data_IF_346609282657
#
_entry.id   IF_346609282657
#
_cell.length_a   1.000
_cell.length_b   1.000
_cell.length_c   1.000
_cell.angle_alpha   90.00
_cell.angle_beta   90.00
_cell.angle_gamma   90.00
#
_symmetry.space_group_name_H-M   'P 1'
#
loop_
_entity.id
_entity.type
_entity.pdbx_description
1 polymer ?
#
# COMPACT_ATOMS: atom_id res chain seq x y z
N UNK A 1 -17.06 21.70 -10.06
CA UNK A 1 -16.50 22.47 -7.92
C UNK A 1 -16.94 21.26 -7.55
N UNK A 2 -18.09 20.51 -7.48
CA UNK A 2 -18.45 19.40 -6.42
C UNK A 2 -17.49 18.21 -6.27
N UNK A 3 -17.37 18.00 -7.72
CA UNK A 3 -15.95 16.75 -7.94
C UNK A 3 -14.92 16.99 -7.62
N UNK A 4 -14.64 18.39 -7.95
CA UNK A 4 -13.17 18.34 -7.55
C UNK A 4 -12.96 18.74 -6.43
N UNK A 5 -14.18 18.67 -5.20
CA UNK A 5 -14.13 19.14 -3.75
C UNK A 5 -14.12 17.88 -3.24
N UNK A 6 -14.85 16.76 -3.79
CA UNK A 6 -14.84 14.90 -3.89
C UNK A 6 -13.43 14.31 -3.89
N UNK A 7 -13.21 14.87 -5.48
CA UNK A 7 -12.23 13.90 -4.94
C UNK A 7 -10.24 14.68 -4.19
N UNK A 8 -10.60 15.71 -3.61
CA UNK A 8 -9.95 16.40 -2.81
C UNK A 8 -9.70 15.14 -1.67
N UNK A 9 -10.93 15.64 -0.69
CA UNK A 9 -11.57 14.54 -0.11
C UNK A 9 -11.32 13.15 0.07
N UNK A 10 -11.36 12.91 -1.17
CA UNK A 10 -11.00 11.09 -0.99
C UNK A 10 -9.69 10.78 -1.18
N UNK A 11 -8.85 11.98 -1.89
CA UNK A 11 -7.53 11.74 -1.26
C UNK A 11 -6.90 11.62 0.36
N UNK A 12 -7.56 12.50 0.47
CA UNK A 12 -6.93 12.91 2.07
C UNK A 12 -7.89 11.86 3.11
N UNK A 13 -9.15 11.46 2.76
CA UNK A 13 -9.61 10.58 3.53
C UNK A 13 -8.76 8.98 3.11
N UNK A 14 -8.02 8.61 1.84
CA UNK A 14 -7.43 7.73 1.23
C UNK A 14 -6.46 7.70 2.43
N UNK A 15 -5.69 8.69 2.26
CA UNK A 15 -4.13 8.84 2.63
C UNK A 15 -4.49 8.95 4.51
N UNK A 16 -5.95 9.01 5.41
CA UNK A 16 -5.56 8.94 6.39
C UNK A 16 -6.10 7.64 6.65
N UNK A 17 -7.02 7.07 6.37
CA UNK A 17 -7.49 5.42 6.59
C UNK A 17 -5.87 4.19 6.42
N UNK A 18 -5.43 5.02 5.19
CA UNK A 18 -3.90 4.31 5.34
C UNK A 18 -3.17 3.93 6.39
N UNK A 19 -3.07 5.36 7.26
CA UNK A 19 -2.37 5.74 8.49
C UNK A 19 -2.81 5.11 9.85
N UNK A 20 -4.22 4.82 9.27
CA UNK A 20 -5.60 4.72 10.95
C UNK A 20 -4.96 3.34 11.17
N UNK A 21 -4.74 3.12 12.46
CA UNK A 21 -4.40 1.50 12.90
C UNK A 21 -5.66 1.29 12.67
N UNK A 22 -5.78 -0.41 12.67
CA UNK A 22 -7.07 -1.28 12.51
C UNK A 22 -7.95 -1.41 13.44
N UNK A 23 -7.44 -1.18 14.76
CA UNK A 23 -8.07 -1.32 16.19
C UNK A 23 -8.89 0.25 16.23
N UNK A 24 -10.35 0.08 16.14
CA UNK A 24 -11.28 1.60 16.05
C UNK A 24 -11.30 1.83 17.74
N UNK A 25 -11.30 0.86 18.61
CA UNK A 25 -10.82 1.08 20.20
C UNK A 25 -10.20 2.25 20.52
N UNK A 26 -9.40 2.33 20.26
CA UNK A 26 -7.92 3.33 20.54
C UNK A 26 -8.34 4.58 20.01
N UNK A 27 -8.89 4.97 18.89
CA UNK A 27 -9.70 6.48 18.47
C UNK A 27 -10.80 6.58 19.50
N UNK A 28 -11.67 5.60 19.63
CA UNK A 28 -12.50 5.96 20.79
C UNK A 28 -12.71 6.17 21.72
N UNK A 29 -11.33 5.79 22.64
CA UNK A 29 -10.87 6.13 24.04
C UNK A 29 -10.24 7.41 23.57
N UNK A 30 -9.64 7.81 22.32
CA UNK A 30 -9.06 9.44 22.15
C UNK A 30 -10.58 10.26 22.56
N UNK A 31 -11.32 10.32 21.46
CA UNK A 31 -12.45 10.80 21.19
C UNK A 31 -13.28 10.65 22.73
N UNK A 32 -13.42 10.01 23.42
CA UNK A 32 -13.85 10.02 25.01
C UNK A 32 -13.44 10.81 25.55
N UNK A 33 -11.42 10.92 25.75
CA UNK A 33 -10.85 11.40 25.83
C UNK A 33 -10.98 13.32 25.92
N UNK A 34 -11.52 13.32 24.82
CA UNK A 34 -11.32 14.77 24.36
C UNK A 34 -12.51 15.31 24.71
N UNK A 35 -13.96 14.47 24.47
CA UNK A 35 -15.43 14.68 24.80
C UNK A 35 -15.73 14.90 26.21
N UNK A 36 -14.61 14.01 27.53
CA UNK A 36 -14.50 14.46 28.45
C UNK A 36 -14.00 15.35 29.04
N UNK A 37 -12.55 15.67 29.02
CA UNK A 37 -12.11 17.03 28.69
C UNK A 37 -12.55 18.19 28.63
N UNK A 38 -13.36 18.22 27.47
CA UNK A 38 -14.36 19.51 27.25
C UNK A 38 -15.42 19.49 27.93
N UNK A 39 -15.66 18.51 29.03
CA UNK A 39 -16.64 18.46 30.53
C UNK A 39 -15.85 18.94 31.40
N UNK A 40 -14.79 18.43 31.88
CA UNK A 40 -13.80 18.47 33.09
C UNK A 40 -13.17 19.54 33.08
N UNK A 41 -12.83 20.84 31.82
CA UNK A 41 -12.42 21.89 31.67
C UNK A 41 -13.32 23.35 32.88
N UNK A 42 -14.39 22.24 33.31
CA UNK A 42 -15.76 23.31 34.15
C UNK A 42 -14.71 22.86 35.70
N UNK A 43 -14.60 21.69 36.35
CA UNK A 43 -14.24 21.30 37.17
C UNK A 43 -12.64 21.30 37.62
N UNK A 44 -11.72 21.58 37.15
CA UNK A 44 -10.25 21.57 37.82
C UNK A 44 -9.08 22.80 37.99
N UNK A 45 -10.64 23.48 38.84
CA UNK A 45 -9.79 24.33 39.91
C UNK A 45 -9.76 24.50 41.26
N UNK A 46 -10.19 22.83 41.31
CA UNK A 46 -10.18 22.55 42.72
C UNK A 46 -10.45 21.27 43.28
N UNK A 47 -8.76 21.10 43.65
CA UNK A 47 -8.69 19.62 44.51
C UNK A 47 -7.10 19.23 44.39
N UNK A 48 -6.31 19.43 44.50
CA UNK A 48 -4.71 18.81 44.96
C UNK A 48 -4.93 18.09 46.31
N UNK A 49 -4.84 16.56 46.00
CA UNK A 49 -4.44 15.63 47.09
C UNK A 49 -3.40 14.89 46.77
N UNK A 50 -2.18 14.65 47.49
CA UNK A 50 -0.83 13.51 47.62
C UNK A 50 -0.97 12.43 47.43
N UNK A 51 -0.18 11.31 47.20
CA UNK A 51 0.29 10.15 47.58
C UNK A 51 -0.34 8.70 46.48
N UNK A 52 0.18 8.32 45.71
CA UNK A 52 1.22 6.85 46.22
C UNK A 52 2.14 6.28 45.00
N UNK A 53 3.10 5.89 44.94
CA UNK A 53 4.10 5.42 44.10
C UNK A 53 3.61 4.31 43.60
N UNK A 54 2.50 4.10 43.17
CA UNK A 54 2.26 2.87 42.37
C UNK A 54 3.43 3.16 40.80
N UNK A 55 3.85 2.27 40.57
CA UNK A 55 4.63 1.80 39.23
C UNK A 55 3.17 2.05 37.83
N UNK A 56 3.07 3.19 38.09
CA UNK A 56 2.30 3.60 36.44
C UNK A 56 2.80 3.69 35.63
N UNK A 57 2.56 2.18 34.84
CA UNK A 57 2.80 2.36 33.11
C UNK A 57 2.86 3.08 32.61
N UNK A 58 4.02 3.72 32.12
CA UNK A 58 3.85 4.88 31.48
C UNK A 58 3.91 4.62 29.83
N UNK A 59 3.52 3.58 29.47
CA UNK A 59 3.27 3.16 27.96
C UNK A 59 2.01 3.50 27.40
N UNK A 60 0.82 3.48 28.06
CA UNK A 60 -0.78 3.97 27.59
C UNK A 60 -0.39 5.56 27.54
N UNK A 61 0.06 6.26 28.24
CA UNK A 61 0.60 7.27 28.36
C UNK A 61 1.06 8.02 26.80
N UNK A 62 2.30 7.03 26.78
CA UNK A 62 3.44 7.26 25.72
C UNK A 62 2.39 6.56 24.30
N UNK A 63 1.60 5.79 24.06
CA UNK A 63 0.78 5.44 23.21
C UNK A 63 -0.40 6.95 22.88
N UNK A 64 -1.08 7.34 23.90
CA UNK A 64 -1.86 8.21 23.58
C UNK A 64 -1.32 9.53 23.31
N UNK A 65 -0.14 9.89 23.90
CA UNK A 65 0.71 11.10 22.91
C UNK A 65 1.07 10.55 21.79
N UNK A 66 1.83 9.81 21.50
CA UNK A 66 1.92 9.62 19.81
C UNK A 66 1.12 9.13 19.38
N UNK A 67 -0.08 8.76 19.54
CA UNK A 67 -1.69 8.88 18.17
C UNK A 67 -1.95 10.47 18.42
N UNK A 68 -2.13 11.08 19.56
CA UNK A 68 -2.34 12.46 19.57
C UNK A 68 -1.29 13.14 18.37
N UNK A 69 -0.06 13.13 18.43
CA UNK A 69 1.25 14.09 17.48
C UNK A 69 1.05 13.43 15.86
N UNK A 70 0.34 11.79 15.86
CA UNK A 70 0.34 11.62 14.75
C UNK A 70 -0.67 12.04 14.18
N UNK A 71 -2.32 12.15 14.80
CA UNK A 71 -3.22 12.64 14.68
C UNK A 71 -3.40 14.12 14.30
N UNK A 72 -2.24 14.95 14.86
CA UNK A 72 -2.33 16.35 14.34
C UNK A 72 -1.38 16.89 13.32
N UNK A 73 -0.43 15.86 12.94
CA UNK A 73 0.43 15.82 11.94
C UNK A 73 -0.29 15.02 10.73
N UNK A 74 -0.97 14.20 11.27
CA UNK A 74 -2.24 13.89 9.63
C UNK A 74 -2.81 14.75 9.30
N UNK A 75 -3.98 15.43 10.36
CA UNK A 75 -4.81 16.39 10.06
C UNK A 75 -4.09 17.69 9.20
N UNK A 76 -2.63 18.38 9.51
CA UNK A 76 -2.07 19.19 8.95
C UNK A 76 -1.88 18.57 7.51
N UNK A 77 -1.26 17.49 7.33
CA UNK A 77 -0.88 16.75 5.95
C UNK A 77 -2.02 17.26 5.22
N UNK A 78 -3.40 16.20 6.16
CA UNK A 78 -5.02 16.34 5.29
C UNK A 78 -5.33 17.53 4.62
N UNK A 79 -5.07 18.67 5.34
CA UNK A 79 -5.62 20.04 4.90
C UNK A 79 -5.16 20.48 3.25
N UNK A 80 -3.59 20.69 4.01
CA UNK A 80 -2.89 21.04 2.44
C UNK A 80 -2.72 19.96 1.61
N UNK A 81 -2.83 18.60 1.34
CA UNK A 81 -3.03 17.68 0.43
C UNK A 81 -4.30 17.98 -0.15
N UNK A 82 -5.59 18.21 0.61
CA UNK A 82 -6.86 18.46 -0.39
C UNK A 82 -6.69 19.92 -1.19
N UNK A 83 -6.42 20.89 -0.24
CA UNK A 83 -5.88 22.42 -1.13
C UNK A 83 -5.39 22.24 -2.09
N UNK A 84 -4.04 21.49 -2.06
CA UNK A 84 -3.16 20.83 -3.43
C UNK A 84 -3.92 19.79 -4.82
N UNK A 85 -4.82 18.91 -3.98
CA UNK A 85 -5.35 18.04 -5.04
C UNK A 85 -6.95 19.23 -5.49
N UNK A 86 -6.94 20.05 -5.01
CA UNK A 86 -8.50 20.45 -5.08
C UNK A 86 -7.56 21.81 -6.60
N UNK A 87 -7.06 22.61 -6.06
CA UNK A 87 -5.88 22.89 -7.58
C UNK A 87 -5.81 22.38 -8.45
N UNK A 88 -5.29 21.26 -8.29
CA UNK A 88 -4.70 20.34 -9.36
C UNK A 88 -5.88 20.37 -9.72
N UNK A 89 -7.14 19.17 -9.63
CA UNK A 89 -8.56 19.06 -10.40
C UNK A 89 -9.05 20.64 -10.33
N UNK A 90 -9.13 21.48 -10.22
CA UNK A 90 -9.74 22.88 -10.81
C UNK A 90 -9.08 23.18 -11.83
N UNK A 91 -7.59 23.46 -12.11
CA UNK A 91 -7.21 23.49 -13.09
C UNK A 91 -7.01 22.92 -14.46
N UNK A 92 -8.18 21.78 -14.20
CA UNK A 92 -8.64 21.25 -15.45
C UNK A 92 -7.05 20.10 -16.15
N UNK A 93 -6.16 20.23 -15.32
CA UNK A 93 -4.88 19.39 -15.99
C UNK A 93 -4.98 17.88 -16.79
N UNK A 94 -6.23 17.41 -15.83
CA UNK A 94 -7.15 16.03 -16.31
C UNK A 94 -7.89 16.33 -17.62
N UNK A 95 -8.99 17.14 -17.63
CA UNK A 95 -9.41 17.23 -18.73
C UNK A 95 -9.18 18.02 -20.19
N UNK A 96 -7.63 18.50 -20.21
CA UNK A 96 -7.72 19.26 -21.41
C UNK A 96 -7.78 18.47 -22.51
N UNK A 97 -8.48 18.80 -23.32
CA UNK A 97 -8.90 18.01 -24.65
C UNK A 97 -7.52 17.99 -25.40
N UNK A 98 -6.26 18.95 -25.43
CA UNK A 98 -5.09 18.74 -25.88
C UNK A 98 -4.40 17.26 -25.63
N UNK A 99 -4.62 17.00 -24.25
CA UNK A 99 -4.04 16.13 -23.76
C UNK A 99 -4.80 14.49 -23.78
N UNK A 100 -5.97 14.43 -23.96
CA UNK A 100 -6.95 13.37 -23.81
C UNK A 100 -6.29 12.89 -24.95
N UNK A 101 -6.44 11.49 -25.11
CA UNK A 101 -6.61 10.23 -24.31
C UNK A 101 -5.10 9.67 -23.63
N UNK A 102 -3.96 10.84 -24.42
CA UNK A 102 -2.68 10.23 -24.59
C UNK A 102 -2.15 10.26 -22.96
N UNK A 103 -2.96 11.52 -22.15
CA UNK A 103 -2.24 11.63 -20.92
C UNK A 103 -2.46 10.66 -19.84
N UNK A 104 -3.55 10.20 -19.85
CA UNK A 104 -3.53 8.61 -19.08
C UNK A 104 -2.75 7.04 -19.36
N UNK A 105 -2.62 6.83 -20.51
CA UNK A 105 -1.51 5.91 -21.04
C UNK A 105 -0.13 6.39 -20.38
N UNK A 106 0.53 7.42 -20.50
CA UNK A 106 1.30 8.31 -20.54
C UNK A 106 1.81 7.83 -18.90
N UNK A 107 0.61 8.16 -18.19
CA UNK A 107 0.57 8.25 -16.84
C UNK A 107 0.91 7.06 -16.09
N UNK A 108 -0.21 5.95 -16.74
CA UNK A 108 0.19 4.68 -16.70
C UNK A 108 1.32 4.10 -16.60
N UNK A 109 1.49 4.18 -17.59
CA UNK A 109 3.12 4.05 -18.06
C UNK A 109 4.15 4.67 -16.69
N UNK A 110 4.27 5.62 -16.93
CA UNK A 110 5.46 6.62 -16.11
C UNK A 110 5.02 5.52 -14.49
N UNK A 111 4.02 5.32 -13.86
CA UNK A 111 3.49 4.85 -13.31
C UNK A 111 4.22 3.23 -12.90
N UNK A 112 3.82 2.78 -13.91
CA UNK A 112 4.32 1.41 -14.03
C UNK A 112 5.98 1.36 -14.49
N UNK A 113 6.76 1.88 -15.07
CA UNK A 113 8.13 2.29 -15.27
C UNK A 113 8.73 2.87 -13.81
N UNK A 114 8.35 3.64 -13.26
CA UNK A 114 9.04 4.21 -12.25
C UNK A 114 9.37 3.27 -10.61
N UNK A 115 8.02 2.54 -10.86
CA UNK A 115 7.91 1.10 -10.02
C UNK A 115 8.47 0.31 -9.82
N UNK A 116 8.43 -0.24 -11.29
CA UNK A 116 9.26 -1.28 -11.57
C UNK A 116 11.08 -1.11 -11.33
N UNK A 117 11.38 0.09 -11.23
CA UNK A 117 12.55 0.98 -11.18
C UNK A 117 12.77 0.50 -9.83
N UNK A 118 12.04 1.54 -9.31
CA UNK A 118 12.26 1.32 -7.59
C UNK A 118 11.26 0.22 -6.96
N UNK A 119 11.05 -0.64 -7.14
CA UNK A 119 9.96 -2.01 -6.59
C UNK A 119 10.90 -3.09 -6.86
N UNK A 120 11.17 -3.23 -7.93
CA UNK A 120 11.69 -4.23 -8.20
C UNK A 120 13.45 -4.05 -8.97
N UNK A 121 14.05 -3.52 -9.51
CA UNK A 121 15.20 -3.00 -10.38
C UNK A 121 16.50 -2.63 -8.80
N UNK A 122 16.12 -1.94 -8.39
CA UNK A 122 16.85 -1.54 -7.12
C UNK A 122 16.91 -2.64 -6.13
N UNK A 123 15.59 -3.71 -5.61
CA UNK A 123 15.77 -4.14 -4.36
C UNK A 123 16.73 -5.55 -5.26
N UNK A 124 16.63 -5.88 -6.24
CA UNK A 124 16.33 -7.00 -6.88
C UNK A 124 18.65 -7.08 -7.33
N UNK A 125 18.62 -5.49 -7.36
CA UNK A 125 20.60 -5.35 -7.28
C UNK A 125 20.96 -5.38 -6.53
N UNK A 126 20.37 -5.13 -5.08
CA UNK A 126 21.10 -5.44 -3.71
C UNK A 126 20.98 -6.74 -3.11
N UNK A 127 20.13 -7.72 -3.74
CA UNK A 127 20.32 -9.02 -3.36
C UNK A 127 21.38 -9.38 -3.21
N UNK A 128 21.75 -10.50 -2.35
CA UNK A 128 23.19 -11.19 -2.62
C UNK A 128 23.21 -12.14 -3.95
N UNK A 129 22.62 -12.30 -4.46
CA UNK A 129 22.42 -13.14 -5.71
C UNK A 129 21.54 -12.77 -6.59
N UNK A 130 21.91 -11.50 -7.25
CA UNK A 130 21.08 -10.63 -8.36
C UNK A 130 20.40 -11.90 -9.25
N UNK A 131 19.13 -11.96 -9.68
CA UNK A 131 18.99 -13.29 -10.46
C UNK A 131 19.56 -14.48 -10.45
N UNK A 132 19.83 -14.74 -9.54
CA UNK A 132 21.15 -15.88 -9.42
C UNK A 132 21.88 -15.91 -10.40
N UNK A 133 22.43 -15.01 -11.36
CA UNK A 133 22.92 -14.83 -12.40
C UNK A 133 24.21 -14.30 -11.83
N UNK A 134 24.13 -13.43 -10.82
CA UNK A 134 25.14 -12.93 -10.34
C UNK A 134 25.82 -13.55 -8.90
N UNK A 135 27.11 -13.44 -8.73
CA UNK A 135 27.89 -13.95 -7.16
C UNK A 135 27.38 -13.03 -6.66
N UNK A 136 27.27 -11.63 -6.58
CA UNK A 136 27.77 -10.74 -5.85
C UNK A 136 26.88 -9.80 -5.90
N UNK A 137 26.22 -8.96 -4.89
CA UNK A 137 25.41 -7.81 -4.92
C UNK A 137 26.03 -6.98 -6.08
N UNK A 138 25.45 -6.28 -7.24
CA UNK A 138 25.56 -5.13 -8.18
C UNK A 138 25.68 -3.84 -7.32
N UNK A 139 25.03 -3.91 -6.85
CA UNK A 139 25.28 -2.47 -5.53
C UNK A 139 25.31 -2.45 -4.17
N UNK A 140 26.36 -2.60 -3.98
CA UNK A 140 27.11 -3.01 -3.05
C UNK A 140 27.35 -1.76 -1.31
N UNK A 141 26.95 -2.23 -0.92
CA UNK A 141 27.24 -1.26 1.10
C UNK A 141 28.38 -1.02 1.24
N UNK A 142 28.88 -0.16 1.74
CA UNK A 142 30.23 0.30 1.83
C UNK A 142 30.41 -0.48 2.69
N UNK A 143 29.51 -1.32 3.66
CA UNK A 143 30.35 -2.40 4.88
C UNK A 143 30.33 -3.76 4.40
N UNK A 144 30.20 -3.95 2.78
CA UNK A 144 29.94 -4.95 2.38
C UNK A 144 31.10 -6.32 2.24
N UNK A 145 32.57 -5.46 2.57
CA UNK A 145 33.66 -6.75 2.93
C UNK A 145 34.50 -6.57 4.11
N UNK A 146 33.13 -5.79 5.42
CA UNK A 146 33.76 -5.97 6.35
C UNK A 146 33.07 -7.23 7.28
N UNK A 147 33.87 -8.35 7.84
CA UNK A 147 33.71 -9.38 8.66
C UNK A 147 32.43 -8.62 9.97
N UNK A 148 33.07 -7.81 11.00
CA UNK A 148 32.20 -7.25 12.10
C UNK A 148 32.14 -5.52 11.31
N UNK A 149 30.78 -5.43 11.60
CA UNK A 149 30.35 -4.12 11.45
C UNK A 149 30.30 -3.28 12.77
N UNK A 150 30.94 -2.64 13.18
CA UNK A 150 31.53 -2.14 14.64
C UNK A 150 30.99 -0.62 14.58
N UNK A 151 30.50 -0.12 13.09
CA UNK A 151 29.50 1.47 13.48
C UNK A 151 28.66 1.76 12.65
N UNK A 152 27.36 2.33 12.97
CA UNK A 152 26.26 1.97 12.07
C UNK A 152 26.25 2.33 10.39
N UNK A 153 25.43 1.50 9.98
CA UNK A 153 26.01 1.77 8.56
C UNK A 153 25.69 3.21 7.86
N UNK A 154 26.60 3.44 6.63
CA UNK A 154 26.41 4.85 6.26
C UNK A 154 24.90 4.67 5.07
N UNK A 155 24.42 5.96 5.20
CA UNK A 155 23.63 6.00 3.72
C UNK A 155 24.27 6.53 2.69
N UNK A 156 23.91 5.83 1.90
CA UNK A 156 24.67 5.61 0.52
C UNK A 156 23.83 7.11 -0.54
N UNK A 157 24.70 7.67 -1.45
CA UNK A 157 24.26 8.45 -2.28
C UNK A 157 22.64 7.62 -2.96
N UNK A 158 22.79 6.05 -3.47
CA UNK A 158 21.70 5.18 -4.07
C UNK A 158 20.42 5.14 -3.08
N UNK A 159 20.85 5.16 -1.85
CA UNK A 159 20.14 4.84 -0.69
C UNK A 159 19.19 6.10 -0.98
N UNK A 160 19.78 7.34 -0.71
CA UNK A 160 18.80 8.34 -0.66
C UNK A 160 18.59 8.73 -2.07
N UNK A 161 19.03 8.18 -3.40
CA UNK A 161 17.75 8.22 -3.89
C UNK A 161 16.57 7.21 -4.24
N UNK A 162 17.18 6.68 -3.64
CA UNK A 162 15.82 5.29 -3.59
C UNK A 162 14.65 5.69 -3.01
N UNK A 163 15.23 6.27 -1.93
CA UNK A 163 13.99 6.63 -0.91
C UNK A 163 13.55 8.14 -1.14
N UNK A 164 13.67 8.62 -2.06
CA UNK A 164 13.50 9.75 -3.02
C UNK A 164 12.94 9.24 -3.75
N UNK A 165 13.00 8.92 -4.43
CA UNK A 165 11.96 8.12 -5.70
C UNK A 165 10.79 7.74 -4.74
N UNK A 166 10.87 6.68 -4.32
CA UNK A 166 9.58 6.54 -3.21
C UNK A 166 8.93 6.83 -2.60
N UNK A 167 9.59 8.47 -1.68
CA UNK A 167 8.75 9.37 -1.36
C UNK A 167 8.11 9.86 -2.69
N UNK A 168 8.06 10.27 -3.90
CA UNK A 168 7.88 10.67 -4.73
C UNK A 168 7.15 9.75 -5.55
N UNK A 169 7.25 8.77 -5.96
CA UNK A 169 6.15 7.95 -6.35
C UNK A 169 4.85 7.84 -5.18
N UNK A 170 5.07 7.15 -4.25
CA UNK A 170 3.61 7.82 -3.03
C UNK A 170 2.93 8.32 -2.92
N UNK A 171 4.09 9.52 -3.18
CA UNK A 171 3.13 11.07 -2.64
C UNK A 171 2.62 12.04 -3.96
N UNK A 172 3.63 12.13 -4.73
CA UNK A 172 3.10 12.58 -5.69
C UNK A 172 2.63 11.66 -7.16
N UNK A 173 3.16 10.64 -7.48
CA UNK A 173 2.56 9.57 -9.10
C UNK A 173 1.76 9.52 -8.59
N UNK A 174 1.44 8.31 -7.43
CA UNK A 174 0.14 7.53 -7.45
C UNK A 174 -0.37 8.25 -7.40
N UNK A 175 -0.98 9.17 -6.31
CA UNK A 175 -2.37 10.12 -6.16
C UNK A 175 -2.34 10.51 -7.65
N UNK A 176 -1.58 10.95 -8.21
CA UNK A 176 -1.73 12.04 -9.57
C UNK A 176 -2.58 10.71 -10.81
N UNK A 177 -1.94 9.54 -10.70
CA UNK A 177 -2.40 8.40 -11.61
C UNK A 177 -3.67 8.19 -11.16
N UNK A 178 -4.20 8.16 -10.08
CA UNK A 178 -5.15 7.98 -9.68
C UNK A 178 -6.52 9.12 -9.49
N UNK A 179 -5.58 9.92 -9.54
CA UNK A 179 -7.11 10.99 -9.73
C UNK A 179 -7.63 11.12 -11.13
N UNK A 180 -6.36 11.02 -11.60
CA UNK A 180 -6.04 10.95 -13.55
C UNK A 180 -7.41 9.91 -13.77
N UNK A 181 -7.16 8.66 -13.44
CA UNK A 181 -7.90 7.46 -13.64
C UNK A 181 -9.83 7.95 -13.07
N UNK A 182 -9.74 8.45 -11.91
CA UNK A 182 -10.95 8.92 -11.40
C UNK A 182 -11.35 9.82 -12.37
N UNK A 183 -10.94 10.98 -12.82
CA UNK A 183 -11.70 11.83 -13.54
C UNK A 183 -12.06 11.19 -14.87
N UNK A 184 -11.26 10.28 -15.47
CA UNK A 184 -11.39 10.24 -17.03
C UNK A 184 -12.76 9.10 -16.70
N UNK A 185 -12.46 8.15 -16.02
CA UNK A 185 -13.97 7.09 -15.59
C UNK A 185 -15.08 7.47 -15.43
N UNK A 186 -15.04 8.58 -13.79
CA UNK A 186 -16.34 8.83 -13.68
C UNK A 186 -17.52 9.22 -14.75
N UNK A 187 -17.40 10.17 -15.56
CA UNK A 187 -18.56 10.27 -17.03
C UNK A 187 -19.11 8.87 -17.49
N UNK A 188 -18.46 7.68 -18.08
CA UNK A 188 -18.76 6.59 -18.50
C UNK A 188 -19.15 6.17 -17.37
N UNK A 189 -19.08 5.87 -16.02
CA UNK A 189 -19.85 4.98 -15.10
C UNK A 189 -20.84 5.55 -14.92
N UNK A 190 -20.78 6.63 -15.00
CA UNK A 190 -22.40 7.81 -14.45
C UNK A 190 -23.50 7.59 -15.28
N UNK A 191 -23.04 7.35 -16.54
CA UNK A 191 -23.86 7.67 -18.05
C UNK A 191 -24.18 6.09 -17.83
N UNK A 192 -23.75 5.08 -17.73
CA UNK A 192 -23.99 3.53 -17.56
C UNK A 192 -24.69 3.32 -16.45
N UNK A 193 -24.66 3.64 -15.21
CA UNK A 193 -25.08 3.25 -13.83
C UNK A 193 -26.02 4.06 -13.41
N UNK A 194 -26.30 5.02 -13.89
CA UNK A 194 -27.04 6.11 -13.42
C UNK A 194 -26.51 7.21 -12.19
N UNK A 195 -27.77 8.07 -12.29
CA UNK A 195 -27.17 9.14 -11.09
C UNK A 195 -26.85 9.10 -9.71
N UNK A 196 -27.53 7.35 -8.88
CA UNK A 196 -27.20 7.43 -7.66
C UNK A 196 -25.97 5.95 -7.91
N UNK A 197 -26.46 4.65 -8.66
CA UNK A 197 -25.39 4.05 -8.34
C UNK A 197 -23.95 4.41 -8.81
N UNK A 198 -23.74 5.07 -10.11
CA UNK A 198 -22.59 5.13 -10.75
C UNK A 198 -21.68 6.43 -9.70
N UNK A 199 -22.21 6.92 -9.09
CA UNK A 199 -21.44 7.96 -8.24
C UNK A 199 -20.60 7.17 -7.21
N UNK A 200 -21.81 6.47 -6.75
CA UNK A 200 -21.08 5.45 -5.31
C UNK A 200 -20.12 4.19 -5.85
N UNK A 201 -20.26 4.01 -7.37
CA UNK A 201 -19.40 2.93 -7.80
C UNK A 201 -18.14 3.68 -7.62
N UNK A 202 -17.91 5.02 -8.81
CA UNK A 202 -17.02 5.92 -8.51
C UNK A 202 -16.33 5.91 -7.04
N UNK A 203 -17.16 6.17 -5.91
CA UNK A 203 -17.03 6.61 -4.73
C UNK A 203 -15.91 5.38 -3.91
N UNK A 204 -16.21 4.20 -4.17
CA UNK A 204 -16.51 2.96 -3.41
C UNK A 204 -14.39 2.41 -4.10
N UNK A 205 -14.66 2.58 -5.48
CA UNK A 205 -13.69 2.14 -6.33
C UNK A 205 -12.72 3.23 -6.38
N UNK A 206 -12.33 4.56 -5.88
CA UNK A 206 -11.50 5.32 -6.47
C UNK A 206 -11.29 5.38 -4.84
N UNK A 207 -11.76 4.89 -3.42
CA UNK A 207 -11.65 5.20 -2.58
C UNK A 207 -10.48 4.23 -1.75
N UNK A 208 -11.06 2.79 -2.52
CA UNK A 208 -10.49 1.60 -2.44
C UNK A 208 -8.87 1.47 -3.26
N UNK A 209 -8.70 1.56 -3.91
CA UNK A 209 -7.26 2.43 -5.03
C UNK A 209 -6.45 2.89 -4.28
N UNK A 210 -7.25 4.34 -4.02
CA UNK A 210 -5.98 5.26 -3.21
C UNK A 210 -5.84 5.14 -1.81
N UNK A 211 -6.76 4.11 -1.38
CA UNK A 211 -6.18 3.72 0.21
C UNK A 211 -5.36 2.56 -0.26
N UNK A 212 -5.62 2.15 -1.44
CA UNK A 212 -4.50 0.82 -1.05
C UNK A 212 -2.72 1.21 -1.68
N UNK A 213 -2.99 2.36 -2.39
CA UNK A 213 -1.55 2.86 -3.26
C UNK A 213 -0.69 3.79 -2.15
N UNK A 214 -2.04 4.62 -1.05
CA UNK A 214 -0.91 4.75 0.08
C UNK A 214 -0.74 3.70 1.12
N UNK A 215 -1.14 2.64 1.52
CA UNK A 215 -1.07 1.56 2.02
C UNK A 215 -0.03 0.68 1.39
N UNK A 216 -0.02 0.50 0.87
CA UNK A 216 0.53 -0.77 -0.17
C UNK A 216 1.44 -0.55 -1.31
N UNK A 217 2.04 0.81 -1.51
CA UNK A 217 2.90 1.37 -3.05
C UNK A 217 3.82 -0.03 -3.62
N UNK A 218 4.50 -0.62 -3.13
CA UNK A 218 5.16 -1.54 -3.85
C UNK A 218 4.08 -2.87 -4.74
N UNK A 219 3.19 -2.77 -4.37
CA UNK A 219 2.54 -3.61 -4.88
C UNK A 219 1.35 -2.85 -6.37
N UNK A 220 1.43 -1.48 -6.43
CA UNK A 220 0.61 -0.70 -7.47
C UNK A 220 1.18 -0.89 -8.69
N UNK A 221 2.67 -1.19 -9.07
CA UNK A 221 3.12 -0.80 -10.29
C UNK A 221 2.96 -1.94 -11.24
N UNK A 222 2.51 -3.41 -10.73
CA UNK A 222 2.35 -4.63 -11.46
C UNK A 222 0.84 -4.62 -11.76
N UNK A 223 0.24 -3.95 -10.49
CA UNK A 223 -1.48 -4.05 -10.85
C UNK A 223 -1.51 -2.59 -12.04
N UNK A 224 -1.26 -1.87 -11.78
CA UNK A 224 -1.10 -0.62 -12.80
C UNK A 224 -0.77 -1.42 -14.41
N UNK A 225 -0.06 -2.06 -14.27
CA UNK A 225 1.02 -2.30 -15.79
C UNK A 225 0.64 -3.31 -16.06
N UNK A 226 -0.27 -4.39 -15.48
CA UNK A 226 -1.40 -5.50 -15.92
C UNK A 226 -2.32 -5.18 -16.16
N UNK A 227 -3.27 -4.51 -15.27
CA UNK A 227 -4.56 -3.79 -15.67
C UNK A 227 -4.33 -3.23 -17.05
N UNK A 228 -3.55 -1.97 -17.33
CA UNK A 228 -3.27 -1.59 -18.46
C UNK A 228 -3.10 -2.70 -19.57
N UNK A 229 -2.00 -2.80 -19.48
CA UNK A 229 -1.79 -3.75 -21.00
C UNK A 229 -2.85 -5.32 -20.88
N UNK A 230 -3.71 -5.99 -20.15
CA UNK A 230 -4.44 -6.79 -20.72
C UNK A 230 -5.69 -6.18 -20.93
N UNK A 231 -6.27 -5.09 -20.49
CA UNK A 231 -7.44 -4.59 -21.02
C UNK A 231 -7.27 -3.61 -22.55
N UNK A 232 -6.07 -3.21 -22.40
CA UNK A 232 -5.86 -2.71 -23.99
C UNK A 232 -5.59 -3.34 -24.74
N UNK A 233 -4.66 -4.58 -24.99
CA UNK A 233 -4.69 -5.49 -25.75
C UNK A 233 -5.30 -6.66 -25.88
N UNK A 234 -5.22 -7.63 -24.60
CA UNK A 234 -5.25 -9.00 -25.10
C UNK A 234 -7.07 -8.57 -24.86
N UNK A 235 -7.63 -8.52 -23.72
CA UNK A 235 -9.10 -8.28 -23.50
C UNK A 235 -10.05 -6.76 -23.45
N UNK A 236 -10.05 -5.94 -24.83
CA UNK A 236 -10.71 -4.66 -25.04
C UNK A 236 -12.17 -4.81 -24.56
N UNK A 237 -12.27 -6.11 -25.13
CA UNK A 237 -14.15 -6.22 -25.00
C UNK A 237 -14.39 -6.47 -23.72
N UNK A 238 -13.96 -6.82 -22.45
CA UNK A 238 -14.29 -7.17 -21.33
C UNK A 238 -14.04 -5.98 -20.61
N UNK A 239 -13.65 -4.59 -21.11
CA UNK A 239 -12.87 -3.61 -20.17
C UNK A 239 -14.28 -2.59 -19.93
N UNK A 240 -14.62 -2.25 -18.70
CA UNK A 240 -15.27 -1.18 -18.69
C UNK A 240 -15.08 0.17 -18.92
N UNK A 241 -14.23 0.61 -17.70
CA UNK A 241 -13.19 1.73 -17.44
C UNK A 241 -12.03 1.33 -16.63
N UNK A 242 -10.89 1.66 -16.75
CA UNK A 242 -9.63 1.53 -15.87
C UNK A 242 -9.82 1.73 -14.11
N UNK A 243 -10.81 2.26 -13.61
CA UNK A 243 -10.65 2.68 -12.59
C UNK A 243 -11.64 0.80 -11.92
N UNK A 244 -12.76 0.65 -12.78
CA UNK A 244 -13.37 -0.98 -12.63
C UNK A 244 -12.76 -2.05 -12.66
N UNK A 245 -12.03 -1.67 -13.99
CA UNK A 245 -11.26 -3.39 -14.50
C UNK A 245 -9.70 -3.00 -12.79
N UNK A 246 -9.15 -2.19 -12.43
CA UNK A 246 -7.99 -2.05 -11.58
C UNK A 246 -8.70 -2.52 -10.52
N UNK A 247 -10.09 -2.34 -9.89
CA UNK A 247 -10.37 -2.51 -8.88
C UNK A 247 -10.81 -4.19 -9.06
N UNK A 248 -11.15 -5.08 -9.54
CA UNK A 248 -10.77 -6.27 -9.82
C UNK A 248 -9.54 -7.07 -9.91
N UNK A 249 -8.61 -6.46 -10.98
CA UNK A 249 -7.19 -6.79 -11.16
C UNK A 249 -6.25 -6.58 -9.52
N UNK A 250 -6.66 -5.88 -8.90
CA UNK A 250 -6.21 -5.75 -7.51
C UNK A 250 -6.83 -6.74 -6.50
N UNK A 251 -7.80 -7.05 -6.86
CA UNK A 251 -7.98 -8.33 -5.95
C UNK A 251 -7.37 -9.66 -6.40
N UNK A 252 -7.55 -9.86 -8.14
CA UNK A 252 -6.95 -10.88 -7.87
C UNK A 252 -5.54 -11.24 -7.86
N UNK A 253 -4.94 -9.85 -8.42
CA UNK A 253 -2.99 -10.16 -8.15
C UNK A 253 -2.92 -9.94 -6.43
N UNK A 254 -3.84 -9.50 -5.59
CA UNK A 254 -3.24 -9.81 -4.23
C UNK A 254 -4.03 -11.65 -3.64
N UNK A 255 -4.46 -12.10 -4.71
CA UNK A 255 -4.85 -13.38 -4.12
C UNK A 255 -4.06 -14.19 -4.79
N UNK A 256 -3.80 -13.97 -5.71
CA UNK A 256 -2.35 -14.75 -6.49
C UNK A 256 -0.96 -14.28 -5.86
N UNK A 257 -0.49 -13.31 -5.54
CA UNK A 257 0.48 -13.05 -4.56
C UNK A 257 0.36 -14.03 -3.06
N UNK A 258 -0.25 -13.83 -2.36
CA UNK A 258 -1.02 -14.84 -1.11
C UNK A 258 -0.87 -16.19 -1.50
N UNK A 259 -1.57 -16.45 -2.60
CA UNK A 259 -1.74 -18.01 -3.05
C UNK A 259 -0.22 -18.43 -3.43
N UNK A 260 0.55 -17.73 -3.67
CA UNK A 260 2.66 -18.11 -4.31
C UNK A 260 2.82 -18.12 -3.35
N UNK A 261 3.22 -17.43 -2.04
CA UNK A 261 3.44 -17.11 -0.82
C UNK A 261 3.00 -18.19 -0.07
N UNK A 262 1.55 -19.15 -0.47
CA UNK A 262 1.16 -20.37 0.38
C UNK A 262 2.55 -21.43 -0.77
N UNK A 263 2.23 -21.39 -1.66
CA UNK A 263 2.90 -22.20 -2.44
C UNK A 263 4.10 -22.54 -1.71
N UNK A 264 4.82 -21.28 -2.17
CA UNK A 264 6.58 -21.14 -1.87
C UNK A 264 6.10 -21.84 -0.38
N UNK A 265 6.03 -21.68 0.79
CA UNK A 265 5.69 -22.13 2.22
C UNK A 265 5.48 -23.94 1.54
N UNK A 266 4.69 -24.69 1.21
CA UNK A 266 4.66 -25.88 1.33
C UNK A 266 5.62 -26.63 0.13
N UNK A 267 5.90 -25.79 -0.73
CA UNK A 267 7.41 -26.58 -1.58
C UNK A 267 8.71 -26.28 -0.36
N UNK A 268 8.72 -25.38 -0.10
CA UNK A 268 9.96 -25.46 1.20
C UNK A 268 9.49 -26.16 2.20
N UNK A 269 8.41 -26.54 2.89
CA UNK A 269 7.72 -27.66 3.89
C UNK A 269 8.22 -28.73 3.29
N UNK A 270 8.05 -29.10 1.87
CA UNK A 270 8.40 -30.55 1.23
C UNK A 270 9.63 -30.53 1.36
N UNK A 271 10.42 -29.68 0.65
CA UNK A 271 11.51 -29.98 0.58
C UNK A 271 12.16 -31.01 -0.53
N UNK A 272 11.34 -31.00 -1.69
CA UNK A 272 11.48 -32.32 -2.46
C UNK A 272 12.82 -32.45 -2.90
N UNK A 273 13.95 -31.77 -2.87
CA UNK A 273 15.25 -31.57 -3.55
C UNK A 273 16.17 -31.92 -2.01
N UNK A 274 15.88 -31.98 -0.92
CA UNK A 274 16.24 -32.27 0.56
C UNK A 274 16.42 -33.82 0.72
N UNK A 275 15.49 -34.11 -0.07
CA UNK A 275 15.00 -36.18 0.24
C UNK A 275 17.17 -36.54 0.30
N UNK A 276 17.50 -36.79 1.38
CA UNK A 276 18.27 -37.80 2.12
C UNK A 276 18.10 -39.00 1.20
N UNK A 277 18.14 -39.07 0.39
CA UNK A 277 18.19 -40.68 -0.17
C UNK A 277 19.01 -41.62 0.49
N UNK A 278 20.08 -41.45 1.32
CA UNK A 278 20.88 -42.09 1.94
C UNK A 278 20.54 -42.53 3.26
N UNK A 279 18.92 -42.64 3.50
CA UNK A 279 18.57 -43.11 4.64
C UNK A 279 17.02 -43.96 4.75
N UNK A 280 16.65 -45.48 4.92
CA UNK A 280 15.74 -46.07 4.79
C UNK A 280 14.56 -45.53 5.43
N UNK A 281 14.72 -45.19 6.80
CA UNK A 281 13.97 -44.66 7.08
C UNK A 281 13.37 -42.79 6.94
N UNK A 282 14.04 -42.44 6.14
CA UNK A 282 13.51 -41.03 5.88
C UNK A 282 12.84 -41.59 4.15
N UNK A 283 13.41 -42.39 3.39
CA UNK A 283 12.50 -43.18 2.40
C UNK A 283 11.23 -43.77 3.00
N UNK A 284 11.01 -43.89 4.13
CA UNK A 284 10.09 -44.52 4.43
C UNK A 284 8.29 -43.60 5.32
N UNK A 285 9.45 -42.55 5.82
CA UNK A 285 8.37 -41.81 6.57
C UNK A 285 7.58 -40.56 5.55
N UNK A 286 8.18 -40.66 4.87
CA UNK A 286 8.38 -39.53 3.55
C UNK A 286 6.53 -39.47 2.91
N UNK A 287 6.75 -40.71 2.22
CA UNK A 287 5.25 -41.17 1.90
C UNK A 287 4.30 -40.82 2.70
N UNK A 288 4.44 -41.16 4.14
CA UNK A 288 3.38 -40.28 5.33
C UNK A 288 2.87 -38.90 4.98
N UNK A 289 3.88 -37.95 4.69
CA UNK A 289 4.22 -36.60 4.90
C UNK A 289 3.45 -36.42 3.87
N UNK A 290 2.71 -37.11 2.40
CA UNK A 290 2.35 -36.67 1.11
C UNK A 290 0.83 -36.58 1.50
N UNK A 291 -0.01 -36.98 2.32
CA UNK A 291 -1.28 -37.02 2.54
C UNK A 291 -1.44 -35.55 3.35
N UNK A 292 -0.88 -35.40 4.16
CA UNK A 292 -0.80 -33.80 4.92
C UNK A 292 -0.33 -32.72 3.83
N UNK A 293 0.45 -33.02 2.49
CA UNK A 293 0.97 -31.69 1.53
C UNK A 293 -0.17 -31.39 1.11
N UNK A 294 -0.89 -32.85 0.38
CA UNK A 294 -2.19 -32.49 -0.16
C UNK A 294 -3.02 -32.01 0.23
N UNK A 295 -3.67 -31.90 1.38
CA UNK A 295 -4.25 -31.10 2.30
C UNK A 295 -3.99 -29.59 2.20
N UNK A 296 -2.60 -29.46 2.46
CA UNK A 296 -2.25 -28.32 2.59
C UNK A 296 -2.24 -27.26 1.26
N UNK A 297 -2.29 -28.48 0.16
CA UNK A 297 -2.06 -27.64 -1.16
C UNK A 297 -3.72 -27.13 -1.51
N UNK A 298 -4.94 -28.56 -1.18
CA UNK A 298 -5.98 -27.90 -1.42
C UNK A 298 -6.67 -26.83 -0.11
N UNK A 299 -6.15 -26.51 0.79
CA UNK A 299 -6.62 -25.30 1.61
C UNK A 299 -5.58 -24.60 0.87
N UNK A 300 -4.66 -24.29 0.42
CA UNK A 300 -3.64 -23.03 -0.30
C UNK A 300 -4.61 -22.11 -1.60
N UNK A 301 -5.30 -23.25 -2.39
CA UNK A 301 -6.28 -23.35 -3.62
C UNK A 301 -7.39 -22.62 -3.28
N UNK A 302 -8.18 -23.50 -1.59
CA UNK A 302 -9.19 -23.04 -1.73
C UNK A 302 -9.32 -21.38 -1.01
N UNK A 303 -8.61 -21.14 -0.39
CA UNK A 303 -8.86 -19.97 0.55
C UNK A 303 -7.85 -18.57 0.00
#
# INVERSE_FOLDING_TARGET
>A
VPFSILCGLMVTIAYHLSRSASDPGMLWVLLKGLVVRAGDQKDKDKTGSSETQELIDPLPGKLKNCLKQRLQSDAIVCIVVTILVFAVHVSTAFTSLSLQPVLSDVLYLIAASVGFIVHYIIPQTRKEMPWLCCSHPLLRSKEWMYFEVKEAPKVIWVERLYLGLRFFERNVICPVVFLCATTTSAPAIVCKFGNYVGPLIVLVCSLKMLRFAFSDTPRQYPIIAFTYFFFKYDFRWSSETFLIDYFFMSILFCKFCDFMLKLNFIITYIAPWQITWGSAFHAFAQPFSVPHSAMLFLQAIVS
#
